data_IF_513315576340
#
_entry.id   IF_513315576340
#
_cell.length_a   1.000
_cell.length_b   1.000
_cell.length_c   1.000
_cell.angle_alpha   90.00
_cell.angle_beta   90.00
_cell.angle_gamma   90.00
#
_symmetry.space_group_name_H-M   'P 1'
#
loop_
_entity.id
_entity.type
_entity.pdbx_description
1 polymer ?
#
# COMPACT_ATOMS: atom_id res chain seq x y z
N UNK A 1 -11.16 -6.91 -3.02
CA UNK A 1 -11.56 -8.45 -3.23
C UNK A 1 -12.73 -8.54 -4.56
N UNK A 2 -13.23 -7.46 -4.98
CA UNK A 2 -14.43 -7.13 -5.98
C UNK A 2 -13.23 -7.16 -7.19
N UNK A 3 -12.39 -6.74 -7.17
CA UNK A 3 -11.79 -6.96 -8.33
C UNK A 3 -11.31 -7.99 -8.66
N UNK A 4 -11.05 -9.46 -7.47
CA UNK A 4 -10.43 -10.62 -8.07
C UNK A 4 -11.37 -11.59 -8.18
N UNK A 5 -12.25 -11.39 -7.86
CA UNK A 5 -13.71 -12.88 -8.08
C UNK A 5 -14.87 -12.28 -9.16
N UNK A 6 -15.03 -13.36 -9.82
CA UNK A 6 -15.75 -12.76 -10.67
C UNK A 6 -17.42 -12.28 -11.18
N UNK A 7 -17.79 -12.35 -9.95
CA UNK A 7 -18.99 -11.57 -9.61
C UNK A 7 -19.13 -10.33 -9.16
N UNK A 8 -18.50 -9.83 -9.25
CA UNK A 8 -18.22 -8.23 -8.73
C UNK A 8 -19.05 -7.55 -9.93
N UNK A 9 -19.75 -6.08 -9.56
CA UNK A 9 -20.07 -4.78 -10.85
C UNK A 9 -18.85 -4.69 -11.42
N UNK A 10 -17.89 -4.65 -10.66
CA UNK A 10 -16.52 -3.84 -11.57
C UNK A 10 -15.57 -4.95 -11.75
N UNK A 11 -15.21 -4.79 -13.45
CA UNK A 11 -14.54 -5.60 -14.26
C UNK A 11 -13.07 -4.45 -14.47
N UNK A 12 -11.80 -5.43 -14.35
CA UNK A 12 -10.81 -4.67 -14.79
C UNK A 12 -10.82 -5.49 -15.95
N UNK A 13 -9.70 -4.65 -16.91
CA UNK A 13 -9.33 -5.31 -18.20
C UNK A 13 -8.03 -6.48 -17.94
N UNK A 14 -7.94 -7.22 -18.87
CA UNK A 14 -7.41 -8.07 -19.11
C UNK A 14 -5.91 -7.81 -18.47
N UNK A 15 -5.66 -6.80 -19.42
CA UNK A 15 -3.89 -5.96 -19.06
C UNK A 15 -3.81 -5.17 -17.55
N UNK A 16 -4.64 -5.57 -16.80
CA UNK A 16 -4.89 -4.77 -15.76
C UNK A 16 -3.35 -6.03 -14.58
N UNK A 17 -2.63 -5.46 -13.95
CA UNK A 17 -1.66 -6.37 -12.87
C UNK A 17 -1.86 -5.47 -11.85
N UNK A 18 -2.93 -6.20 -11.07
CA UNK A 18 -3.24 -5.78 -9.91
C UNK A 18 -2.42 -5.74 -8.75
N UNK A 19 -1.81 -4.52 -8.35
CA UNK A 19 -0.94 -4.82 -6.71
C UNK A 19 -2.23 -4.25 -5.54
N UNK A 20 -2.39 -5.66 -4.85
CA UNK A 20 -3.78 -4.89 -3.51
C UNK A 20 -2.81 -5.05 -2.01
N UNK A 21 -2.85 -3.91 -1.49
CA UNK A 21 -2.75 -3.97 0.05
C UNK A 21 -4.09 -3.34 0.80
N UNK A 22 -4.21 -4.12 1.68
CA UNK A 22 -4.98 -3.87 3.37
C UNK A 22 -4.43 -3.59 4.20
N UNK A 23 -4.88 -2.88 5.49
CA UNK A 23 -4.59 -2.50 6.49
C UNK A 23 -4.06 -3.68 7.30
N UNK A 24 -4.31 -4.59 6.68
CA UNK A 24 -4.32 -6.18 7.53
C UNK A 24 -3.20 -6.71 7.11
N UNK A 25 -2.73 -6.28 6.09
CA UNK A 25 -1.32 -6.64 4.97
C UNK A 25 -1.57 -8.61 4.92
N UNK A 26 -2.72 -8.20 4.17
CA UNK A 26 -3.15 -9.79 4.29
C UNK A 26 -2.17 -10.68 2.93
N UNK A 27 -1.82 -9.66 1.95
CA UNK A 27 -1.05 -10.61 1.29
C UNK A 27 0.59 -11.39 2.05
N UNK A 28 0.76 -11.15 2.99
CA UNK A 28 1.59 -11.65 3.86
C UNK A 28 1.56 -12.62 4.66
N UNK A 29 1.59 -13.50 4.33
CA UNK A 29 1.41 -15.42 5.21
C UNK A 29 2.60 -14.79 6.44
N UNK A 30 2.18 -14.51 7.95
CA UNK A 30 2.49 -14.25 9.05
C UNK A 30 3.52 -15.89 9.40
N UNK A 31 3.42 -16.60 9.07
CA UNK A 31 4.44 -17.79 9.62
C UNK A 31 5.86 -17.56 8.52
N UNK A 32 5.48 -16.86 7.63
CA UNK A 32 6.92 -16.68 6.33
C UNK A 32 7.75 -16.15 7.06
N UNK A 33 8.84 -15.96 6.83
CA UNK A 33 10.21 -14.99 6.62
C UNK A 33 9.96 -13.83 5.90
N UNK A 34 10.89 -12.57 6.09
CA UNK A 34 10.75 -11.84 4.99
C UNK A 34 11.75 -12.44 3.93
N UNK A 35 13.10 -13.34 3.83
CA UNK A 35 13.50 -14.29 2.74
C UNK A 35 12.40 -15.02 2.15
N UNK A 36 11.59 -15.40 2.46
CA UNK A 36 10.78 -16.59 1.80
C UNK A 36 9.47 -15.60 0.60
N UNK A 37 9.29 -14.01 1.57
CA UNK A 37 8.17 -13.78 1.42
C UNK A 37 8.94 -12.76 0.20
N UNK A 38 10.35 -13.31 -0.07
CA UNK A 38 10.68 -12.24 -1.39
C UNK A 38 11.96 -13.71 -2.18
N UNK A 39 12.64 -14.25 -1.62
CA UNK A 39 13.32 -14.74 -2.99
C UNK A 39 12.20 -16.27 -3.01
N UNK A 40 12.07 -16.72 -1.88
CA UNK A 40 11.23 -17.89 -2.47
C UNK A 40 9.97 -17.42 -3.22
N UNK A 41 9.30 -16.28 -3.09
CA UNK A 41 8.61 -16.38 -4.28
C UNK A 41 8.46 -16.13 -5.54
N UNK A 42 9.51 -14.82 -5.62
CA UNK A 42 9.22 -14.17 -6.51
C UNK A 42 11.03 -14.79 -7.96
N UNK A 43 11.81 -15.68 -7.07
CA UNK A 43 12.96 -16.40 -7.56
C UNK A 43 14.23 -15.33 -7.95
N UNK A 44 14.49 -14.19 -7.32
CA UNK A 44 15.23 -13.42 -7.13
C UNK A 44 16.76 -13.64 -6.74
N UNK A 45 16.87 -14.39 -6.22
CA UNK A 45 18.01 -15.11 -5.73
C UNK A 45 18.29 -14.36 -4.31
N UNK A 46 19.16 -15.37 -3.52
CA UNK A 46 19.15 -14.48 -1.78
C UNK A 46 19.96 -13.08 -1.90
N UNK A 47 20.91 -12.97 -2.80
CA UNK A 47 21.83 -12.07 -2.13
C UNK A 47 21.12 -10.52 -2.75
N UNK A 48 20.77 -10.62 -4.03
CA UNK A 48 19.57 -9.60 -4.43
C UNK A 48 18.24 -9.26 -3.11
N UNK A 49 17.58 -10.57 -2.50
CA UNK A 49 16.54 -10.36 -1.85
C UNK A 49 17.22 -9.41 -0.57
N UNK A 50 18.19 -9.69 -0.18
CA UNK A 50 19.10 -9.57 1.53
C UNK A 50 18.92 -8.30 1.37
N UNK A 51 19.33 -7.69 -0.09
CA UNK A 51 19.59 -6.06 -0.43
C UNK A 51 18.44 -5.66 -0.63
N UNK A 52 17.64 -6.26 -1.32
CA UNK A 52 15.88 -5.09 -1.29
C UNK A 52 15.49 -5.09 0.16
N UNK A 53 15.86 -6.38 1.06
CA UNK A 53 15.15 -6.28 2.10
C UNK A 53 16.23 -5.07 3.12
N UNK A 54 17.47 -5.26 3.47
CA UNK A 54 17.84 -3.95 3.66
C UNK A 54 17.17 -3.01 3.38
N UNK A 55 17.21 -2.10 2.03
CA UNK A 55 16.70 -0.99 1.61
C UNK A 55 15.50 -0.85 2.29
N UNK A 56 14.48 -1.98 2.12
CA UNK A 56 13.04 -1.63 2.51
C UNK A 56 13.37 -1.29 4.67
N UNK A 57 14.78 -1.33 4.93
CA UNK A 57 14.80 -1.37 6.44
C UNK A 57 14.16 -2.83 7.34
N UNK A 58 14.37 -3.72 6.64
CA UNK A 58 14.48 -4.98 7.47
C UNK A 58 16.00 -5.44 7.55
N UNK A 59 16.25 -5.27 8.94
CA UNK A 59 17.40 -5.76 9.49
C UNK A 59 18.61 -7.03 8.99
N UNK A 60 19.42 -7.22 8.56
CA UNK A 60 19.68 -8.77 8.39
C UNK A 60 19.40 -9.74 9.40
N UNK A 61 19.55 -9.38 10.36
CA UNK A 61 18.86 -10.51 11.81
C UNK A 61 17.81 -10.64 11.69
N UNK A 62 16.39 -9.57 10.97
CA UNK A 62 15.10 -10.10 10.85
C UNK A 62 15.18 -10.58 9.60
N UNK A 63 15.79 -10.62 8.33
CA UNK A 63 14.94 -11.59 7.17
C UNK A 63 14.98 -13.31 7.31
N UNK A 64 15.43 -13.60 8.38
CA UNK A 64 14.97 -14.93 8.33
C UNK A 64 14.33 -15.42 10.10
N UNK A 65 13.42 -14.68 10.44
CA UNK A 65 12.78 -14.79 10.79
C UNK A 65 11.41 -14.65 11.00
N UNK A 66 10.55 -15.08 11.70
CA UNK A 66 9.28 -15.07 10.92
C UNK A 66 8.10 -13.71 11.32
N UNK A 67 7.74 -13.54 10.15
CA UNK A 67 6.90 -12.18 9.96
C UNK A 67 6.03 -11.55 11.23
N UNK A 68 5.60 -12.42 12.43
CA UNK A 68 4.97 -11.94 13.32
C UNK A 68 5.52 -11.25 14.60
N UNK A 69 7.30 -11.43 14.44
CA UNK A 69 8.19 -10.98 15.29
C UNK A 69 8.49 -9.59 14.76
N UNK A 70 8.23 -9.23 13.45
CA UNK A 70 8.16 -7.37 13.09
C UNK A 70 7.61 -6.41 13.78
N UNK A 71 7.73 -5.39 13.32
CA UNK A 71 7.25 -4.39 14.05
C UNK A 71 5.94 -3.95 12.81
N UNK A 72 4.78 -3.33 13.34
CA UNK A 72 4.10 -3.03 12.20
C UNK A 72 4.89 -2.39 10.67
N UNK A 73 5.78 -0.93 11.08
CA UNK A 73 6.52 -0.24 9.95
C UNK A 73 7.54 -1.13 9.50
N UNK A 74 7.86 -2.55 10.00
CA UNK A 74 8.56 -3.16 9.07
C UNK A 74 8.02 -3.97 8.18
N UNK A 75 6.56 -4.49 8.88
CA UNK A 75 5.92 -5.20 8.50
C UNK A 75 5.17 -4.81 6.91
N UNK A 76 4.73 -3.84 7.51
CA UNK A 76 4.14 -2.66 6.18
C UNK A 76 5.22 -2.14 4.37
N UNK A 77 6.21 -1.83 5.33
CA UNK A 77 7.97 -1.70 4.49
C UNK A 77 7.67 -3.04 3.35
N UNK A 78 7.78 -4.51 4.20
CA UNK A 78 8.08 -5.40 3.59
C UNK A 78 7.05 -5.98 2.73
N UNK A 79 5.52 -5.40 3.18
CA UNK A 79 4.70 -5.47 2.14
C UNK A 79 4.53 -4.71 1.26
N UNK A 80 5.19 -3.47 1.12
CA UNK A 80 5.03 -2.72 -0.01
C UNK A 80 6.97 -2.69 -0.99
N UNK A 81 7.76 -3.73 -0.49
CA UNK A 81 8.50 -4.42 -1.41
C UNK A 81 8.15 -5.40 -1.88
N UNK A 82 7.08 -6.53 -1.56
CA UNK A 82 6.27 -7.38 -1.90
C UNK A 82 5.43 -7.00 -2.86
N UNK A 83 4.48 -5.76 -3.01
CA UNK A 83 3.76 -5.68 -4.16
C UNK A 83 4.58 -4.77 -5.12
N UNK A 84 5.89 -4.48 -4.57
CA UNK A 84 6.88 -3.93 -6.02
C UNK A 84 7.29 -4.62 -6.55
N UNK A 85 7.71 -6.13 -6.19
CA UNK A 85 7.83 -7.23 -7.20
C UNK A 85 7.28 -8.05 -7.83
N UNK A 86 5.91 -7.86 -7.54
CA UNK A 86 5.09 -8.04 -8.71
C UNK A 86 4.43 -7.29 -9.42
N UNK A 87 5.37 -6.15 -9.83
CA UNK A 87 5.57 -5.43 -11.18
C UNK A 87 3.83 -4.70 -11.27
N UNK A 88 3.16 -4.31 -10.75
CA UNK A 88 1.54 -4.05 -11.08
C UNK A 88 1.54 -3.02 -12.08
N UNK A 89 0.76 -2.26 -12.68
CA UNK A 89 0.25 -1.48 -13.44
C UNK A 89 -0.73 -1.02 -12.76
N UNK A 90 -1.29 -1.32 -11.88
CA UNK A 90 -2.79 -0.51 -10.77
C UNK A 90 -2.30 -0.97 -9.70
N UNK A 91 -1.89 0.34 -8.71
CA UNK A 91 -2.66 -0.05 -7.27
C UNK A 91 -3.70 -0.39 -6.63
N UNK A 92 -4.07 -0.69 -5.65
CA UNK A 92 -5.05 -0.72 -4.87
C UNK A 92 -4.67 -0.92 -3.49
N UNK A 93 -4.48 0.51 -2.79
CA UNK A 93 -4.17 0.87 -1.80
C UNK A 93 -4.90 0.87 -0.89
N UNK A 94 -5.12 0.01 0.85
CA UNK A 94 -6.28 0.52 1.55
C UNK A 94 -5.72 0.79 2.97
N UNK A 95 -5.42 2.26 3.73
CA UNK A 95 -4.62 2.83 4.53
C UNK A 95 -2.98 2.54 4.53
N UNK A 96 -2.32 2.65 3.83
CA UNK A 96 -0.97 2.08 3.13
C UNK A 96 -0.29 3.06 4.14
N UNK A 97 -0.83 4.29 4.82
CA UNK A 97 0.61 4.45 5.99
C UNK A 97 -0.06 3.81 7.28
N UNK A 98 -0.71 2.85 7.65
CA UNK A 98 -0.58 2.88 8.80
C UNK A 98 -0.04 2.11 9.24
N UNK A 99 0.69 2.04 10.13
CA UNK A 99 1.76 1.53 11.22
C UNK A 99 3.21 2.09 10.60
N UNK A 100 2.79 2.75 9.76
CA UNK A 100 4.45 3.26 8.58
C UNK A 100 4.83 4.23 9.80
N UNK A 101 6.31 4.38 10.12
CA UNK A 101 6.87 5.77 10.86
C UNK A 101 6.78 6.61 9.66
N UNK A 102 7.75 7.88 9.86
CA UNK A 102 7.81 9.38 8.91
C UNK A 102 8.34 8.88 7.63
N UNK A 103 9.63 7.97 7.95
CA UNK A 103 10.35 7.74 6.61
C UNK A 103 9.95 7.04 6.08
N UNK A 104 8.95 5.50 6.90
CA UNK A 104 8.53 4.75 5.90
C UNK A 104 6.62 5.42 5.12
N UNK A 105 6.54 6.28 5.71
CA UNK A 105 5.59 6.89 4.89
C UNK A 105 5.91 7.94 3.24
N UNK A 106 7.28 8.45 3.65
CA UNK A 106 8.06 9.56 2.48
C UNK A 106 8.49 8.40 1.60
N UNK A 107 9.52 7.08 1.79
CA UNK A 107 9.61 6.17 1.26
C UNK A 107 8.43 5.67 0.28
N UNK A 108 7.48 5.51 0.79
CA UNK A 108 6.00 5.22 0.35
C UNK A 108 5.30 6.18 -0.94
N UNK A 109 5.65 7.09 -0.65
CA UNK A 109 5.38 8.66 -1.51
C UNK A 109 5.83 8.76 -2.72
N UNK A 110 7.60 8.76 -2.31
CA UNK A 110 8.55 8.50 -3.23
C UNK A 110 8.01 7.56 -3.59
N UNK A 111 8.13 6.10 -4.03
CA UNK A 111 8.31 4.80 -5.10
C UNK A 111 6.46 5.21 -5.56
N UNK A 112 5.28 5.43 -5.35
CA UNK A 112 4.03 6.06 -5.46
C UNK A 112 4.21 7.06 -6.89
N UNK A 113 5.50 7.83 -6.58
CA UNK A 113 5.29 9.24 -7.35
C UNK A 113 6.46 8.59 -8.54
N UNK A 114 7.44 7.94 -8.59
CA UNK A 114 8.38 7.15 -9.43
C UNK A 114 7.57 5.95 -10.52
N UNK A 115 6.56 5.52 -10.00
CA UNK A 115 5.92 4.46 -10.70
C UNK A 115 4.93 5.14 -11.70
N UNK A 116 5.24 4.48 -13.00
CA UNK A 116 4.40 5.04 -13.97
C UNK A 116 3.04 4.09 -14.06
N UNK A 117 2.51 3.50 -13.01
CA UNK A 117 0.91 3.13 -12.78
C UNK A 117 0.30 3.81 -11.74
N UNK A 118 -1.06 3.34 -12.51
CA UNK A 118 -2.30 4.46 -11.82
C UNK A 118 -2.44 3.45 -9.84
N UNK A 119 -2.80 4.57 -9.33
CA UNK A 119 -3.02 4.00 -8.15
C UNK A 119 -4.27 4.53 -7.54
N UNK A 120 -5.42 3.54 -6.75
CA UNK A 120 -6.25 4.32 -6.12
C UNK A 120 -5.99 3.92 -4.99
N UNK A 121 -5.98 4.71 -4.01
CA UNK A 121 -5.86 4.61 -2.73
C UNK A 121 -7.05 5.23 -1.35
N UNK A 122 -7.52 4.80 -0.62
CA UNK A 122 -8.03 5.29 0.33
C UNK A 122 -7.24 5.01 1.87
N UNK A 123 -7.50 7.20 2.20
CA UNK A 123 -6.59 7.25 3.67
C UNK A 123 -6.94 7.98 4.08
N UNK A 124 -6.90 8.02 5.62
CA UNK A 124 -7.24 9.37 6.47
C UNK A 124 -6.13 10.20 6.60
N UNK A 125 -4.52 9.69 6.38
CA UNK A 125 -3.65 10.87 6.29
C UNK A 125 -3.93 12.28 5.08
N UNK A 126 -4.13 13.36 5.62
CA UNK A 126 -4.46 14.48 4.86
C UNK A 126 -3.15 14.71 4.14
N UNK A 127 -2.06 14.53 4.98
CA UNK A 127 -0.68 15.02 4.04
C UNK A 127 -0.36 13.83 3.28
N UNK A 128 -0.40 12.41 3.51
CA UNK A 128 -0.21 11.71 2.22
C UNK A 128 -0.94 11.76 1.33
N UNK A 129 -3.00 11.95 1.15
CA UNK A 129 -3.36 11.97 0.29
C UNK A 129 -2.60 13.63 -0.58
N UNK A 130 -2.71 14.59 -0.19
CA UNK A 130 -2.24 15.67 -0.45
C UNK A 130 -1.24 15.32 -1.40
N UNK A 131 0.30 14.69 -0.86
CA UNK A 131 1.27 14.89 -1.36
C UNK A 131 1.51 13.55 -2.48
N UNK A 132 0.87 12.47 -2.78
CA UNK A 132 0.10 11.31 -3.57
C UNK A 132 -0.97 11.82 -4.52
N UNK A 133 -1.91 11.79 -4.35
CA UNK A 133 -3.62 12.24 -5.08
C UNK A 133 -3.12 13.15 -5.87
N UNK A 134 -3.77 12.91 -7.36
CA UNK A 134 -3.83 14.08 -8.75
C UNK A 134 -5.19 14.03 -8.78
N UNK A 135 -6.35 12.99 -8.16
CA UNK A 135 -8.20 13.21 -8.33
C UNK A 135 -8.43 12.76 -7.12
N UNK A 136 -9.55 13.63 -6.64
CA UNK A 136 -9.86 13.01 -5.23
C UNK A 136 -11.35 12.69 -5.54
N UNK A 137 -11.70 12.07 -4.44
CA UNK A 137 -13.28 11.53 -4.59
C UNK A 137 -13.56 11.44 -2.92
N UNK A 138 -14.85 11.87 -2.95
CA UNK A 138 -15.37 11.75 -1.50
C UNK A 138 -16.62 11.01 -1.53
N UNK A 139 -17.11 9.80 -0.54
CA UNK A 139 -18.34 9.27 -0.73
C UNK A 139 -19.18 9.90 0.57
N UNK A 140 -20.04 10.46 -0.06
CA UNK A 140 -21.06 10.64 1.04
C UNK A 140 -22.88 9.88 0.05
N UNK A 141 -23.12 9.79 1.39
CA UNK A 141 -24.08 8.99 0.94
C UNK A 141 -24.50 7.88 0.19
N UNK A 142 -23.76 7.08 0.27
CA UNK A 142 -23.45 6.22 -1.39
C UNK A 142 -23.05 6.18 -2.62
N UNK A 143 -22.83 7.74 -2.66
CA UNK A 143 -22.51 8.34 -3.60
C UNK A 143 -21.12 9.05 -4.10
N UNK A 144 -20.43 8.80 -4.97
CA UNK A 144 -18.92 8.97 -5.39
C UNK A 144 -18.79 10.48 -6.05
N UNK A 145 -18.30 11.39 -5.31
CA UNK A 145 -18.13 12.85 -5.62
C UNK A 145 -17.11 12.85 -5.63
N UNK A 146 -16.45 13.47 -7.28
CA UNK A 146 -15.14 14.19 -7.27
C UNK A 146 -14.93 15.62 -6.93
N UNK A 147 -13.85 15.80 -6.52
CA UNK A 147 -14.01 17.17 -5.60
C UNK A 147 -12.47 17.71 -5.93
N UNK A 148 -11.83 18.81 -5.91
CA UNK A 148 -10.52 19.93 -6.36
C UNK A 148 -10.07 19.52 -5.57
N UNK A 149 -10.49 19.65 -4.17
CA UNK A 149 -9.13 18.96 -3.26
C UNK A 149 -9.75 18.29 -2.10
N UNK A 150 -8.49 17.81 -1.09
CA UNK A 150 -8.89 16.91 0.00
C UNK A 150 -8.88 17.62 1.02
N UNK A 151 -8.74 19.16 0.60
CA UNK A 151 -8.92 20.28 1.89
C UNK A 151 -10.71 20.40 1.91
N UNK A 152 -11.72 19.91 0.88
CA UNK A 152 -13.18 20.27 0.66
C UNK A 152 -13.56 19.36 2.19
N UNK A 153 -12.98 18.37 2.02
CA UNK A 153 -13.49 16.87 2.79
C UNK A 153 -13.20 16.99 4.34
N UNK A 154 -12.00 17.67 4.41
CA UNK A 154 -11.17 17.80 5.72
C UNK A 154 -12.22 19.26 6.51
N UNK A 155 -12.44 20.13 6.01
CA UNK A 155 -13.02 21.16 6.47
C UNK A 155 -13.93 21.10 6.86
N UNK A 156 -14.98 20.12 5.80
CA UNK A 156 -16.36 19.84 6.31
C UNK A 156 -16.49 19.10 7.70
N UNK A 157 -16.06 18.16 7.48
CA UNK A 157 -15.64 17.52 9.15
C UNK A 157 -15.14 18.23 10.40
N UNK A 158 -14.40 19.42 9.76
CA UNK A 158 -14.70 20.59 11.37
C UNK A 158 -15.88 20.85 11.84
N UNK A 159 -16.41 21.15 10.82
CA UNK A 159 -17.65 22.36 10.84
C UNK A 159 -18.56 20.93 11.31
N UNK A 160 -18.60 19.88 10.90
CA UNK A 160 -19.45 18.84 11.38
C UNK A 160 -19.70 18.54 13.28
N UNK A 161 -17.96 18.74 13.41
CA UNK A 161 -17.81 18.74 14.81
C UNK A 161 -18.14 19.68 15.77
N UNK A 162 -18.50 20.53 15.57
CA UNK A 162 -19.15 21.45 16.02
C UNK A 162 -20.28 22.22 16.12
N UNK A 163 -21.49 21.41 15.82
CA UNK A 163 -23.24 21.59 15.71
C UNK A 163 -23.63 19.98 16.79
#
# INVERSE_FOLDING_TARGET
RALSGGESPVRAAPSVSLGYSDQHLSQLNKADTPMQATAGQFHIGDQRARGLLAGAGVNIQMQDTPLHKLSGGQKARLAMLVLRLQHPNFYLLDEPTNHLDIEGQEALEEELARHEAACLLVSHDRSFVRNVGNRFWWIDRQRLIEIDSPDDFFAGQLVGKMG
#
